data_IF_515513969851
#
_entry.id   IF_515513969851
#
_cell.length_a   1.000
_cell.length_b   1.000
_cell.length_c   1.000
_cell.angle_alpha   90.00
_cell.angle_beta   90.00
_cell.angle_gamma   90.00
#
_symmetry.space_group_name_H-M   'P 1'
#
loop_
_entity.id
_entity.type
_entity.pdbx_description
1 polymer ?
#
# COMPACT_ATOMS: atom_id res chain seq x y z
N UNK A 1 -16.58 -6.32 -12.32
CA UNK A 1 -15.62 -4.95 -13.49
C UNK A 1 -14.05 -5.47 -12.65
N UNK A 2 -13.14 -5.43 -14.24
CA UNK A 2 -12.01 -5.47 -13.77
C UNK A 2 -10.68 -3.93 -13.38
N UNK A 3 -9.97 -4.38 -12.45
CA UNK A 3 -9.49 -2.65 -12.71
C UNK A 3 -8.62 -2.19 -13.62
N UNK A 4 -8.53 -1.30 -14.29
CA UNK A 4 -7.98 -0.77 -15.35
C UNK A 4 -6.40 -0.10 -14.86
N UNK A 5 -5.44 -1.00 -15.40
CA UNK A 5 -4.24 -1.33 -15.03
C UNK A 5 -3.36 0.57 -16.02
N UNK A 6 -3.15 1.79 -14.87
CA UNK A 6 -2.38 3.10 -15.96
C UNK A 6 -1.34 2.27 -15.86
N UNK A 7 -0.64 2.39 -14.78
CA UNK A 7 0.98 1.38 -14.95
C UNK A 7 1.28 0.66 -14.24
N UNK A 8 2.29 -0.34 -14.56
CA UNK A 8 2.96 -1.50 -13.75
C UNK A 8 4.61 -1.35 -13.98
N UNK A 9 5.21 -1.37 -12.79
CA UNK A 9 6.87 -1.62 -13.27
C UNK A 9 7.32 -2.45 -11.88
N UNK A 10 8.38 -3.22 -12.09
CA UNK A 10 9.15 -3.93 -11.13
C UNK A 10 10.35 -3.79 -10.98
N UNK A 11 11.08 -3.51 -9.94
CA UNK A 11 12.45 -3.48 -9.56
C UNK A 11 12.69 -4.65 -8.60
N UNK A 12 14.00 -5.00 -8.57
CA UNK A 12 14.73 -6.11 -7.77
C UNK A 12 15.43 -5.28 -6.05
N UNK A 13 15.20 -5.95 -5.75
CA UNK A 13 15.92 -5.47 -4.43
C UNK A 13 16.96 -7.35 -4.11
N UNK A 14 18.16 -7.14 -4.19
CA UNK A 14 19.51 -8.12 -3.89
C UNK A 14 20.63 -7.34 -2.65
N UNK A 15 21.08 -8.71 -2.45
CA UNK A 15 22.25 -8.38 -1.71
C UNK A 15 23.54 -8.31 -2.48
N UNK A 16 24.44 -7.65 -3.22
CA UNK A 16 25.43 -7.76 -3.24
C UNK A 16 26.49 -8.79 -2.89
N UNK A 17 27.43 -8.46 -3.34
CA UNK A 17 29.31 -9.38 -3.15
C UNK A 17 29.73 -8.42 -1.95
N UNK A 18 29.60 -7.06 -1.19
CA UNK A 18 29.54 -6.72 -0.24
C UNK A 18 28.35 -6.91 0.74
N UNK A 19 27.46 -7.45 0.89
CA UNK A 19 26.64 -7.99 1.76
C UNK A 19 25.61 -7.12 2.31
N UNK A 20 25.95 -5.78 1.43
CA UNK A 20 24.67 -4.58 0.99
C UNK A 20 23.32 -4.36 0.09
N UNK A 21 22.55 -4.44 0.86
CA UNK A 21 21.34 -4.32 -0.35
C UNK A 21 21.82 -3.04 -1.64
N UNK A 22 21.25 -4.07 -2.50
CA UNK A 22 21.01 -3.12 -3.53
C UNK A 22 19.80 -3.07 -4.37
N UNK A 23 19.31 -2.15 -5.29
CA UNK A 23 18.03 -2.24 -6.25
C UNK A 23 18.44 -2.10 -7.18
N UNK A 24 18.33 -3.01 -8.34
CA UNK A 24 18.13 -3.28 -9.55
C UNK A 24 16.75 -2.56 -10.76
N UNK A 25 16.98 -1.24 -10.57
CA UNK A 25 15.86 -0.91 -11.12
C UNK A 25 15.56 -1.35 -12.40
N UNK A 26 13.95 -1.65 -13.29
CA UNK A 26 13.57 -2.19 -14.31
C UNK A 26 14.20 -0.76 -14.89
N UNK A 27 14.26 -0.18 -16.76
CA UNK A 27 14.63 0.29 -17.03
C UNK A 27 13.46 1.77 -17.51
N UNK A 28 12.14 0.51 -17.82
CA UNK A 28 10.78 1.32 -18.36
C UNK A 28 9.79 0.84 -17.58
N UNK A 29 8.61 1.44 -17.67
CA UNK A 29 7.51 0.14 -17.25
C UNK A 29 6.82 -0.50 -18.25
N UNK A 30 6.41 -1.88 -17.50
CA UNK A 30 6.05 -2.90 -18.31
C UNK A 30 4.49 -2.81 -19.01
N UNK A 31 4.52 -2.65 -20.53
CA UNK A 31 3.27 -2.99 -21.20
C UNK A 31 2.09 -3.66 -20.62
N UNK A 32 0.81 -2.95 -20.67
CA UNK A 32 -0.26 -3.36 -19.65
C UNK A 32 -1.20 -4.05 -20.52
N UNK A 33 -0.21 -5.36 -20.22
CA UNK A 33 -0.72 -6.88 -21.18
C UNK A 33 -1.92 -7.60 -20.73
N UNK A 34 -2.88 -8.92 -20.80
CA UNK A 34 -3.63 -9.50 -20.02
C UNK A 34 -3.05 -10.02 -19.00
N UNK A 35 -1.56 -10.85 -19.61
CA UNK A 35 -1.03 -10.94 -17.87
C UNK A 35 -0.65 -10.12 -17.09
N UNK A 36 -0.29 -8.82 -17.35
CA UNK A 36 -0.09 -8.13 -16.18
C UNK A 36 -1.49 -7.58 -15.93
N UNK A 37 -2.06 -7.58 -16.73
CA UNK A 37 -4.03 -7.20 -15.93
C UNK A 37 -3.98 -8.46 -14.95
N UNK A 38 -3.70 -9.45 -15.29
CA UNK A 38 -3.93 -10.80 -14.44
C UNK A 38 -3.25 -10.73 -12.96
N UNK A 39 -1.82 -10.76 -12.88
CA UNK A 39 -1.28 -10.32 -11.91
C UNK A 39 -1.81 -9.35 -11.32
N UNK A 40 -1.80 -8.52 -11.48
CA UNK A 40 -2.49 -6.99 -10.55
C UNK A 40 -3.51 -7.32 -10.08
N UNK A 41 -4.48 -8.16 -10.63
CA UNK A 41 -5.70 -8.45 -9.75
C UNK A 41 -5.94 -9.80 -9.22
N UNK A 42 -4.58 -10.83 -9.18
CA UNK A 42 -3.98 -11.39 -8.36
C UNK A 42 -3.46 -10.95 -6.74
N UNK A 43 -2.63 -10.09 -7.40
CA UNK A 43 -1.59 -9.09 -6.43
C UNK A 43 -3.18 -8.24 -5.01
N UNK A 44 -4.20 -7.42 -6.48
CA UNK A 44 -5.24 -6.95 -5.21
C UNK A 44 -6.37 -8.26 -4.69
N UNK A 45 -6.60 -9.04 -5.28
CA UNK A 45 -7.10 -9.89 -4.44
C UNK A 45 -6.20 -10.56 -3.12
N UNK A 46 -5.35 -11.26 -3.27
CA UNK A 46 -4.70 -11.50 -1.95
C UNK A 46 -4.14 -10.45 -1.10
N UNK A 47 -4.17 -9.47 -1.13
CA UNK A 47 -3.97 -8.09 -0.12
C UNK A 47 -5.54 -8.09 0.32
N UNK A 48 -6.59 -8.09 -0.44
CA UNK A 48 -8.11 -7.98 -0.28
C UNK A 48 -7.90 -9.09 1.13
N UNK A 49 -7.58 -10.10 0.46
CA UNK A 49 -7.88 -11.62 1.37
C UNK A 49 -6.71 -11.71 2.52
N UNK A 50 -6.54 -10.55 2.95
CA UNK A 50 -5.24 -10.53 4.35
C UNK A 50 -5.84 -10.45 5.10
N UNK A 51 -5.86 -11.28 6.25
CA UNK A 51 -6.87 -10.44 8.04
C UNK A 51 -5.90 -9.43 8.20
N UNK A 52 -6.58 -8.88 8.77
CA UNK A 52 -5.84 -7.48 9.81
C UNK A 52 -5.17 -6.28 8.77
N UNK A 53 -5.65 -5.64 8.08
CA UNK A 53 -5.08 -4.48 7.59
C UNK A 53 -5.21 -3.39 8.52
N UNK A 54 -4.02 -2.34 8.67
CA UNK A 54 -3.89 -1.85 8.94
C UNK A 54 -4.12 -0.13 8.07
N UNK A 55 -4.90 0.89 8.73
CA UNK A 55 -5.45 2.00 7.75
C UNK A 55 -4.30 2.98 8.50
N UNK A 56 -4.30 4.24 7.68
CA UNK A 56 -3.17 5.38 8.23
C UNK A 56 -3.14 6.29 7.17
N UNK A 57 -2.18 6.90 7.45
CA UNK A 57 -2.07 8.61 6.42
C UNK A 57 -0.21 8.65 6.81
N UNK A 58 0.19 9.74 5.24
CA UNK A 58 1.11 10.09 5.62
C UNK A 58 1.52 11.02 6.55
N UNK A 59 2.89 11.20 6.97
CA UNK A 59 3.10 11.98 8.00
C UNK A 59 4.46 12.55 7.65
N UNK A 60 4.71 13.78 8.26
CA UNK A 60 6.06 14.14 7.76
C UNK A 60 7.40 14.14 8.48
N UNK A 61 7.19 13.51 9.81
CA UNK A 61 7.93 13.31 11.29
C UNK A 61 7.92 12.71 11.71
N UNK A 62 8.80 11.67 11.68
CA UNK A 62 8.69 10.16 13.03
C UNK A 62 9.49 10.21 13.95
N UNK A 63 9.68 10.58 15.37
CA UNK A 63 9.93 10.78 16.03
C UNK A 63 10.33 9.36 17.16
N UNK A 64 11.85 9.36 17.20
CA UNK A 64 12.16 7.78 17.94
C UNK A 64 12.37 7.87 19.62
N UNK A 65 12.34 7.18 19.96
CA UNK A 65 12.78 7.20 21.43
C UNK A 65 13.96 6.26 21.70
N UNK A 66 15.25 6.28 21.96
CA UNK A 66 16.22 5.73 21.96
C UNK A 66 16.70 5.11 23.69
N UNK A 67 16.78 4.13 24.32
CA UNK A 67 17.28 4.47 25.77
C UNK A 67 19.04 3.96 25.24
N UNK A 68 19.51 5.18 25.40
CA UNK A 68 21.32 4.89 25.73
C UNK A 68 21.20 4.62 27.06
N UNK A 69 21.96 3.57 27.38
CA UNK A 69 22.65 3.72 28.67
C UNK A 69 24.04 4.30 28.82
N UNK A 70 24.01 4.94 29.71
CA UNK A 70 25.08 5.94 30.11
C UNK A 70 26.19 5.03 30.95
N UNK A 71 27.55 5.28 31.17
CA UNK A 71 28.68 4.49 31.85
C UNK A 71 28.46 4.25 32.81
N UNK A 72 27.88 5.10 33.34
CA UNK A 72 27.12 4.95 35.15
C UNK A 72 25.77 4.61 35.43
N UNK A 73 25.22 3.81 34.20
CA UNK A 73 23.91 2.93 34.60
C UNK A 73 22.47 3.95 34.86
N UNK A 74 22.81 5.52 34.36
CA UNK A 74 21.87 6.03 34.13
C UNK A 74 21.25 5.57 32.60
N UNK A 75 19.97 5.64 32.68
CA UNK A 75 19.54 5.28 31.00
C UNK A 75 18.34 6.17 30.65
N UNK A 76 19.54 7.49 29.57
CA UNK A 76 19.07 8.58 29.35
C UNK A 76 18.48 8.49 27.76
N UNK A 77 17.18 8.79 27.50
CA UNK A 77 16.51 8.63 26.56
C UNK A 77 16.74 10.03 25.35
N UNK A 78 17.45 9.13 24.61
CA UNK A 78 17.68 10.31 23.59
C UNK A 78 16.78 10.12 21.90
N UNK A 79 16.28 11.39 22.08
CA UNK A 79 15.11 11.67 20.92
C UNK A 79 15.31 12.25 19.76
N UNK A 80 15.68 11.22 18.54
CA UNK A 80 15.54 11.89 17.68
C UNK A 80 14.44 12.08 16.37
N UNK A 81 14.28 13.03 15.44
CA UNK A 81 13.27 13.05 14.79
C UNK A 81 13.79 13.08 12.96
N UNK A 82 13.34 12.48 12.59
CA UNK A 82 13.41 12.00 11.19
C UNK A 82 12.30 12.29 10.23
N UNK A 83 12.80 13.59 9.13
CA UNK A 83 11.59 13.77 8.29
C UNK A 83 11.60 12.41 7.34
N UNK A 84 10.15 12.37 7.10
CA UNK A 84 10.16 11.13 6.04
C UNK A 84 9.03 11.88 5.19
N UNK A 85 9.01 12.28 4.65
CA UNK A 85 8.00 13.06 3.64
C UNK A 85 8.25 12.66 2.27
N UNK A 86 9.85 12.24 2.09
CA UNK A 86 10.17 12.51 0.85
C UNK A 86 9.78 11.36 -0.75
N UNK A 87 8.72 10.16 0.34
CA UNK A 87 7.84 9.37 -0.83
C UNK A 87 6.33 10.26 -1.15
N UNK A 88 6.45 10.73 0.20
CA UNK A 88 4.50 11.28 -0.11
C UNK A 88 4.80 13.08 -1.40
N UNK A 89 5.80 13.57 -0.73
CA UNK A 89 6.43 14.92 -1.90
C UNK A 89 6.43 14.01 -3.17
N UNK A 90 7.42 12.90 -3.63
CA UNK A 90 7.43 12.61 -4.76
C UNK A 90 6.05 11.98 -5.44
N UNK A 91 5.33 11.18 -4.62
CA UNK A 91 4.19 10.95 -5.23
C UNK A 91 3.14 11.57 -5.51
N UNK A 92 3.27 13.13 -4.65
CA UNK A 92 2.72 14.40 -5.02
C UNK A 92 2.49 14.85 -6.68
N UNK A 93 3.86 15.21 -5.98
CA UNK A 93 4.64 15.51 -7.60
C UNK A 93 4.16 15.29 -8.87
N UNK A 94 4.38 13.75 -8.68
CA UNK A 94 4.23 12.90 -10.03
C UNK A 94 2.47 13.16 -10.62
N UNK A 95 1.74 12.93 -8.79
CA UNK A 95 -0.25 13.32 -9.49
C UNK A 95 -0.03 14.61 -9.86
N UNK A 96 0.30 16.00 -9.53
CA UNK A 96 0.47 17.29 -10.03
C UNK A 96 0.83 16.85 -11.94
N UNK A 97 1.86 16.27 -12.07
CA UNK A 97 2.39 16.12 -13.18
C UNK A 97 1.17 15.03 -13.89
N UNK A 98 0.67 14.14 -13.56
CA UNK A 98 -0.52 13.06 -14.33
C UNK A 98 -2.00 14.17 -14.58
N UNK A 99 -1.95 15.30 -13.81
CA UNK A 99 -3.11 16.51 -13.72
C UNK A 99 -2.96 17.44 -15.15
N UNK A 100 -1.72 17.46 -15.16
CA UNK A 100 -1.16 18.26 -16.11
C UNK A 100 -0.95 17.62 -17.47
N UNK A 101 -0.28 16.47 -17.81
CA UNK A 101 -0.08 16.08 -18.87
C UNK A 101 -1.00 14.97 -19.33
N UNK A 102 -2.28 14.54 -18.82
CA UNK A 102 -2.90 13.51 -19.06
C UNK A 102 -2.31 12.17 -19.10
N UNK A 103 -2.35 11.11 -20.09
CA UNK A 103 -2.21 10.32 -20.07
C UNK A 103 -0.69 9.56 -20.42
N UNK A 104 0.03 10.55 -21.08
CA UNK A 104 1.50 10.40 -20.92
C UNK A 104 2.38 10.79 -20.11
N UNK A 105 2.65 9.86 -18.93
CA UNK A 105 2.96 10.49 -17.68
C UNK A 105 4.11 8.95 -17.43
N UNK A 106 4.61 8.20 -18.44
CA UNK A 106 4.88 6.89 -18.50
C UNK A 106 6.06 6.96 -17.26
N UNK A 107 7.11 8.16 -18.05
CA UNK A 107 8.14 8.54 -17.66
C UNK A 107 8.40 9.19 -16.20
N UNK A 108 7.38 9.74 -15.79
CA UNK A 108 7.11 10.78 -14.38
C UNK A 108 6.94 9.58 -13.34
N UNK A 109 5.59 8.56 -13.79
CA UNK A 109 5.55 7.35 -12.61
C UNK A 109 6.70 6.25 -12.54
N UNK A 110 7.73 6.28 -13.79
CA UNK A 110 8.50 5.76 -13.74
C UNK A 110 10.23 6.38 -12.94
N UNK A 111 9.99 7.56 -13.23
CA UNK A 111 11.09 8.47 -12.49
C UNK A 111 10.89 8.40 -11.20
N UNK A 112 9.44 8.37 -10.57
CA UNK A 112 8.92 8.00 -8.97
C UNK A 112 9.28 6.73 -8.47
N UNK A 113 9.39 5.60 -9.18
CA UNK A 113 8.80 4.53 -8.77
C UNK A 113 10.88 4.30 -8.58
N UNK A 114 11.89 4.44 -9.30
CA UNK A 114 12.96 4.09 -9.25
C UNK A 114 13.60 5.12 -7.51
N UNK A 115 13.15 6.45 -7.69
CA UNK A 115 13.27 7.38 -6.46
C UNK A 115 12.33 6.33 -5.39
N UNK A 116 11.82 6.22 -4.91
CA UNK A 116 10.89 5.32 -4.51
C UNK A 116 11.97 4.41 -3.94
N UNK A 117 11.90 3.28 -4.49
CA UNK A 117 13.06 2.59 -4.43
C UNK A 117 14.24 2.86 -4.53
N UNK A 118 14.80 3.85 -4.24
CA UNK A 118 16.31 4.00 -3.66
C UNK A 118 16.01 4.58 -2.45
N UNK A 119 14.92 5.27 -1.95
CA UNK A 119 14.80 5.44 -0.79
C UNK A 119 14.26 4.21 0.14
N UNK A 120 13.48 3.80 -0.41
CA UNK A 120 13.47 2.08 0.37
C UNK A 120 14.92 1.32 1.11
N UNK A 121 16.07 1.81 -0.48
CA UNK A 121 17.34 0.71 0.02
C UNK A 121 18.03 1.61 1.39
N UNK A 122 18.13 3.01 1.22
CA UNK A 122 18.70 3.54 2.40
C UNK A 122 17.38 3.66 3.32
N UNK A 123 16.60 3.52 3.36
CA UNK A 123 15.64 2.91 4.44
C UNK A 123 15.76 1.50 5.45
N UNK A 124 15.86 0.61 4.61
CA UNK A 124 16.77 -0.73 4.53
C UNK A 124 18.11 -0.59 5.28
N UNK A 125 19.09 -0.32 4.86
CA UNK A 125 20.42 0.35 5.51
C UNK A 125 20.50 0.41 6.80
N UNK A 126 19.84 1.90 6.56
CA UNK A 126 19.20 2.67 8.36
C UNK A 126 18.91 1.36 9.36
N UNK A 127 17.53 0.97 8.95
CA UNK A 127 17.38 0.58 10.20
C UNK A 127 18.04 -1.02 10.39
N UNK A 128 19.01 -1.42 9.43
CA UNK A 128 19.74 -2.52 9.26
C UNK A 128 18.86 -3.92 9.48
N UNK A 129 18.10 -3.86 8.18
CA UNK A 129 17.22 -4.78 8.05
C UNK A 129 17.32 -5.11 6.33
N UNK A 130 17.40 -6.46 6.27
CA UNK A 130 18.41 -7.32 4.92
C UNK A 130 16.48 -7.74 4.35
N UNK A 131 16.01 -7.25 3.43
CA UNK A 131 14.82 -7.62 2.82
C UNK A 131 15.69 -7.79 0.85
N UNK A 132 14.92 -9.12 0.59
CA UNK A 132 15.30 -8.96 -0.99
C UNK A 132 13.80 -9.29 -1.50
N UNK A 133 13.75 -9.72 -3.21
CA UNK A 133 12.99 -9.93 -3.97
C UNK A 133 12.02 -9.16 -5.16
N UNK A 134 11.18 -8.37 -5.36
CA UNK A 134 10.59 -7.57 -6.74
C UNK A 134 9.49 -6.70 -5.69
N UNK A 135 10.12 -5.50 -6.05
CA UNK A 135 9.46 -4.48 -5.77
C UNK A 135 8.52 -3.87 -6.66
N UNK A 136 7.28 -4.29 -6.47
CA UNK A 136 6.22 -3.85 -7.26
C UNK A 136 5.62 -2.32 -7.37
N UNK A 137 5.17 -1.99 -8.27
CA UNK A 137 4.32 -0.59 -8.32
C UNK A 137 3.75 -0.71 -9.20
N UNK A 138 1.93 -0.74 -8.91
CA UNK A 138 0.79 -0.85 -9.66
C UNK A 138 0.21 0.65 -9.42
N UNK A 139 -0.23 0.96 -10.00
CA UNK A 139 -1.24 2.49 -10.16
C UNK A 139 -2.18 1.40 -11.11
N UNK A 140 -3.52 1.77 -10.16
CA UNK A 140 -4.65 1.21 -11.52
C UNK A 140 -5.70 2.12 -11.12
N UNK A 141 -7.41 2.09 -11.54
CA UNK A 141 -8.64 2.54 -11.34
C UNK A 141 -9.76 1.32 -11.19
N UNK A 142 -10.50 1.57 -10.06
CA UNK A 142 -11.28 0.56 -9.79
C UNK A 142 -12.93 1.23 -9.11
N UNK A 143 -13.76 1.42 -10.29
CA UNK A 143 -15.01 2.38 -9.64
C UNK A 143 -14.35 3.69 -9.72
N UNK A 144 -14.07 4.68 -10.58
CA UNK A 144 -13.69 5.63 -10.34
C UNK A 144 -12.21 6.25 -9.33
N UNK A 145 -11.85 5.12 -8.63
CA UNK A 145 -11.12 5.86 -7.65
C UNK A 145 -9.87 5.30 -8.21
N UNK A 146 -8.53 6.05 -8.22
CA UNK A 146 -7.16 5.82 -8.46
C UNK A 146 -6.45 5.31 -6.89
N UNK A 147 -5.67 3.89 -7.40
CA UNK A 147 -4.91 3.55 -6.31
C UNK A 147 -3.46 3.60 -7.02
N UNK A 148 -2.82 3.55 -5.98
CA UNK A 148 -1.49 2.93 -6.02
C UNK A 148 -1.48 1.70 -4.98
N UNK A 149 -1.04 0.91 -5.93
CA UNK A 149 -0.25 -0.65 -4.70
C UNK A 149 0.94 -0.50 -4.63
N UNK A 150 1.92 -0.90 -3.67
CA UNK A 150 3.47 -1.01 -3.89
C UNK A 150 3.72 -2.48 -3.07
N UNK A 151 4.04 -3.51 -3.30
CA UNK A 151 4.11 -4.82 -2.76
C UNK A 151 5.74 -5.42 -3.01
N UNK A 152 6.31 -5.63 -1.74
CA UNK A 152 7.73 -6.81 -2.12
C UNK A 152 7.49 -7.86 -1.44
N UNK A 153 7.31 -8.73 -2.94
CA UNK A 153 7.11 -10.35 -3.27
C UNK A 153 8.57 -11.01 -2.76
N UNK A 154 8.44 -11.87 -2.62
CA UNK A 154 9.53 -13.01 -3.09
C UNK A 154 9.32 -14.11 -3.89
N UNK A 155 9.92 -15.04 -4.25
CA UNK A 155 9.77 -15.98 -5.13
C UNK A 155 9.33 -17.44 -4.30
N UNK A 156 8.85 -18.48 -4.92
CA UNK A 156 8.58 -19.73 -4.58
C UNK A 156 8.85 -20.63 -5.27
N UNK A 157 9.70 -21.58 -5.04
CA UNK A 157 10.02 -23.09 -5.96
C UNK A 157 8.76 -24.10 -5.81
N UNK A 158 8.54 -24.47 -7.42
CA UNK A 158 7.51 -25.13 -7.39
C UNK A 158 7.94 -26.33 -8.10
N UNK A 159 8.18 -27.69 -8.24
CA UNK A 159 8.28 -28.68 -8.99
C UNK A 159 6.97 -29.03 -10.07
N UNK A 160 7.93 -28.63 -11.08
CA UNK A 160 6.60 -28.93 -12.32
C UNK A 160 7.16 -30.04 -12.77
N UNK A 161 6.09 -31.17 -13.69
CA UNK A 161 6.30 -32.16 -14.74
C UNK A 161 6.12 -31.57 -16.16
N UNK A 162 7.49 -31.63 -16.51
CA UNK A 162 7.34 -31.15 -18.30
C UNK A 162 6.66 -32.08 -19.14
N UNK A 163 6.34 -31.59 -20.30
CA UNK A 163 5.80 -32.43 -21.23
C UNK A 163 6.75 -33.61 -21.56
N UNK A 164 8.11 -33.88 -21.31
CA UNK A 164 8.74 -35.00 -21.66
C UNK A 164 8.55 -36.04 -20.27
N UNK A 165 7.85 -35.23 -19.10
CA UNK A 165 7.72 -36.64 -18.11
C UNK A 165 9.06 -36.43 -16.77
N UNK A 166 9.77 -34.99 -17.42
CA UNK A 166 11.01 -34.87 -16.51
C UNK A 166 10.19 -33.80 -15.41
N UNK A 167 11.18 -33.93 -14.08
CA UNK A 167 10.82 -33.04 -13.36
C UNK A 167 11.30 -31.74 -13.05
N UNK A 168 11.04 -30.79 -13.16
CA UNK A 168 12.10 -29.11 -13.63
C UNK A 168 11.32 -28.33 -12.01
N UNK A 169 12.23 -27.25 -11.91
CA UNK A 169 12.33 -26.04 -11.02
C UNK A 169 11.47 -24.92 -11.46
N UNK A 170 10.61 -24.43 -11.30
CA UNK A 170 10.13 -23.02 -11.73
C UNK A 170 9.97 -22.31 -10.39
N UNK A 171 10.60 -20.85 -10.49
CA UNK A 171 10.36 -19.78 -9.73
C UNK A 171 8.83 -19.51 -9.68
N UNK A 172 8.00 -18.99 -9.09
CA UNK A 172 6.61 -17.88 -9.33
C UNK A 172 6.70 -17.19 -7.89
N UNK A 173 6.32 -16.06 -8.18
CA UNK A 173 5.77 -14.94 -7.36
C UNK A 173 4.97 -15.81 -6.21
N UNK A 174 5.25 -15.26 -5.05
CA UNK A 174 4.65 -16.01 -3.71
C UNK A 174 3.58 -14.81 -3.27
N UNK A 175 2.60 -14.99 -4.10
CA UNK A 175 1.24 -13.95 -3.19
C UNK A 175 0.70 -14.33 -2.19
N UNK A 176 1.28 -15.55 -1.65
CA UNK A 176 0.38 -16.23 -0.57
C UNK A 176 1.00 -15.98 0.42
N UNK A 177 2.34 -15.66 0.47
CA UNK A 177 3.37 -15.21 1.89
C UNK A 177 3.52 -13.44 1.36
N UNK A 178 2.53 -12.81 0.33
CA UNK A 178 2.47 -11.93 0.28
C UNK A 178 2.71 -10.56 1.87
N UNK A 179 3.38 -9.99 2.80
CA UNK A 179 3.60 -9.74 4.08
C UNK A 179 3.37 -8.38 4.67
N UNK A 180 4.29 -7.46 2.96
CA UNK A 180 5.05 -5.96 2.12
C UNK A 180 4.34 -5.26 1.42
N UNK A 181 3.15 -5.08 1.51
CA UNK A 181 2.31 -4.36 0.70
C UNK A 181 1.37 -3.06 1.25
N UNK A 182 1.52 -2.41 0.58
CA UNK A 182 0.96 -0.57 1.16
C UNK A 182 -0.05 -0.62 -0.30
N UNK A 183 -1.45 -0.22 0.24
CA UNK A 183 -2.38 0.39 -1.06
C UNK A 183 -1.85 1.92 -0.49
N UNK A 184 -2.35 2.98 -1.34
CA UNK A 184 -3.02 4.24 -1.62
C UNK A 184 -4.07 4.81 -2.59
N UNK A 185 -5.25 4.92 -1.29
CA UNK A 185 -5.89 5.91 -2.11
C UNK A 185 -5.84 7.17 -2.84
N UNK A 186 -5.13 7.05 -3.69
CA UNK A 186 -4.89 8.51 -4.27
C UNK A 186 -5.95 9.47 -4.46
N UNK A 187 -7.39 9.40 -4.56
CA UNK A 187 -8.66 10.23 -4.93
C UNK A 187 -8.78 10.90 -3.47
N UNK A 188 -8.68 9.80 -2.49
CA UNK A 188 -9.26 10.28 -1.14
C UNK A 188 -8.10 11.06 -0.52
N UNK A 189 -6.96 10.71 -0.70
CA UNK A 189 -5.36 11.72 -0.26
C UNK A 189 -5.79 13.20 -1.18
N UNK A 190 -6.10 13.10 -2.42
CA UNK A 190 -6.26 14.31 -3.26
C UNK A 190 -7.73 15.56 -2.62
N UNK A 191 -8.77 14.51 -2.49
CA UNK A 191 -9.88 15.74 -2.21
C UNK A 191 -9.90 15.51 -0.15
N UNK A 192 -9.92 14.59 0.69
CA UNK A 192 -10.03 14.47 1.70
C UNK A 192 -8.75 13.91 2.54
N UNK A 193 -7.92 14.72 2.61
CA UNK A 193 -6.94 14.21 3.47
C UNK A 193 -6.73 14.21 4.72
N UNK A 194 -8.00 15.14 5.03
CA UNK A 194 -8.23 15.15 6.59
C UNK A 194 -8.92 14.47 7.60
N UNK A 195 -9.11 13.23 6.07
CA UNK A 195 -10.13 11.77 6.89
C UNK A 195 -8.84 10.78 7.54
N UNK A 196 -7.17 11.13 6.87
CA UNK A 196 -6.17 10.07 7.29
C UNK A 196 -6.21 9.12 7.36
N UNK A 197 -6.91 8.44 6.14
CA UNK A 197 -7.34 6.82 6.15
C UNK A 197 -6.62 6.49 4.49
N UNK A 198 -6.36 7.46 3.98
CA UNK A 198 -6.23 7.05 2.89
C UNK A 198 -4.67 5.83 2.42
N UNK A 199 -4.00 5.62 3.34
CA UNK A 199 -3.22 4.55 3.32
C UNK A 199 -3.85 3.33 4.03
N UNK A 200 -3.70 2.08 3.30
CA UNK A 200 -3.78 0.34 3.72
C UNK A 200 -2.95 -0.36 3.66
N UNK A 201 -2.45 -1.12 4.59
CA UNK A 201 -1.10 -2.37 4.33
C UNK A 201 -1.50 -3.04 5.31
N UNK A 202 -0.31 -4.38 5.45
CA UNK A 202 -1.09 -5.73 5.59
C UNK A 202 -0.10 -5.28 7.15
N UNK A 203 -1.01 -5.51 8.71
CA UNK A 203 -0.47 -5.43 9.14
C UNK A 203 0.69 -7.05 10.07
N UNK A 204 1.40 -7.74 8.78
CA UNK A 204 1.78 -8.60 9.22
C UNK A 204 3.37 -8.59 9.89
N UNK A 205 3.96 -8.16 9.04
CA UNK A 205 5.26 -7.56 9.38
C UNK A 205 4.97 -6.53 9.55
N UNK A 206 4.26 -5.36 8.82
CA UNK A 206 4.34 -4.11 9.30
C UNK A 206 3.34 -3.73 10.57
N UNK A 207 3.68 -2.70 10.77
CA UNK A 207 2.83 -2.06 11.81
C UNK A 207 3.15 -3.32 13.37
N UNK A 208 4.20 -4.01 13.39
CA UNK A 208 4.85 -4.27 14.54
C UNK A 208 5.91 -3.41 14.88
N UNK A 209 6.00 -3.18 16.32
CA UNK A 209 7.40 -2.13 16.81
C UNK A 209 8.80 -2.94 16.43
N UNK A 210 8.76 -3.91 16.32
CA UNK A 210 10.04 -4.84 15.85
C UNK A 210 10.22 -4.55 14.12
N UNK A 211 9.45 -4.12 13.40
CA UNK A 211 9.87 -4.14 11.80
C UNK A 211 8.77 -3.02 11.52
N UNK A 212 9.55 -1.75 11.39
CA UNK A 212 8.71 -0.65 10.72
C UNK A 212 9.06 0.26 9.32
N UNK A 213 10.26 -0.60 9.36
CA UNK A 213 11.09 -0.04 8.42
C UNK A 213 10.76 0.56 6.79
N UNK A 214 9.32 -0.07 6.15
CA UNK A 214 8.15 -0.02 5.77
C UNK A 214 7.43 1.04 6.06
N UNK A 215 6.83 1.46 7.18
CA UNK A 215 5.95 2.68 7.33
C UNK A 215 6.75 3.86 7.36
N UNK A 216 8.17 3.60 7.70
CA UNK A 216 9.20 4.78 7.58
C UNK A 216 9.51 5.11 6.03
N UNK A 217 9.69 3.79 5.25
CA UNK A 217 9.87 4.28 3.66
C UNK A 217 8.81 4.92 3.18
N UNK A 218 7.85 4.48 3.19
CA UNK A 218 6.66 5.26 2.75
C UNK A 218 6.25 6.78 3.66
N UNK A 219 6.50 7.02 4.67
CA UNK A 219 6.89 7.76 5.98
C UNK A 219 4.78 8.03 6.27
N UNK A 220 4.48 6.68 6.36
CA UNK A 220 2.92 6.75 6.86
C UNK A 220 3.49 6.71 8.50
N UNK A 221 2.09 6.91 9.04
CA UNK A 221 1.25 5.85 10.36
C UNK A 221 0.22 5.49 10.34
N UNK A 222 -0.04 4.35 11.75
CA UNK A 222 -1.41 3.69 11.62
C UNK A 222 -2.28 4.49 12.41
N UNK A 223 -3.54 4.50 12.02
CA UNK A 223 -4.33 5.33 12.75
C UNK A 223 -4.37 4.24 14.33
N UNK A 224 -4.54 4.91 15.44
CA UNK A 224 -4.56 3.83 16.78
C UNK A 224 -6.33 3.45 17.02
N UNK A 225 -6.89 4.30 16.74
CA UNK A 225 -8.40 4.54 17.10
C UNK A 225 -9.50 3.89 15.43
N UNK A 226 -8.85 3.07 14.80
CA UNK A 226 -9.50 2.29 13.85
C UNK A 226 -11.24 1.97 13.99
N UNK A 227 -11.40 1.48 14.93
CA UNK A 227 -12.77 1.80 15.57
C UNK A 227 -13.68 2.52 15.34
N UNK A 228 -12.73 3.56 16.37
CA UNK A 228 -14.21 4.06 16.66
C UNK A 228 -14.39 4.94 14.90
N UNK A 229 -13.52 5.40 14.49
CA UNK A 229 -13.51 6.04 12.92
C UNK A 229 -14.43 5.34 11.94
N UNK A 230 -14.18 3.69 12.16
CA UNK A 230 -15.05 2.87 11.28
C UNK A 230 -16.56 3.02 11.72
N UNK A 231 -17.13 3.27 12.97
CA UNK A 231 -17.98 3.32 13.80
C UNK A 231 -18.66 4.70 13.70
N UNK A 232 -17.85 5.56 13.11
CA UNK A 232 -18.34 7.31 12.94
C UNK A 232 -18.74 7.07 11.56
N UNK A 233 -17.49 6.75 10.36
CA UNK A 233 -17.81 6.73 9.20
C UNK A 233 -19.56 6.02 8.82
N UNK A 234 -19.93 4.59 9.88
CA UNK A 234 -21.28 3.76 9.21
C UNK A 234 -22.39 5.00 9.77
N UNK A 235 -21.66 5.43 10.97
CA UNK A 235 -22.67 6.30 11.64
C UNK A 235 -23.17 7.79 10.71
N UNK A 236 -22.09 7.95 9.46
CA UNK A 236 -22.11 9.16 8.67
C UNK A 236 -23.16 9.06 7.46
N UNK A 237 -22.66 7.46 7.05
CA UNK A 237 -23.52 6.76 6.36
C UNK A 237 -25.30 6.44 6.44
N UNK A 238 -25.30 6.10 8.12
CA UNK A 238 -26.67 5.92 8.24
C UNK A 238 -27.13 6.90 8.66
N UNK A 239 -26.44 7.98 8.67
CA UNK A 239 -27.24 9.96 8.81
C UNK A 239 -27.81 10.06 7.40
N UNK A 240 -26.86 10.04 6.33
CA UNK A 240 -27.27 10.25 4.90
C UNK A 240 -28.37 9.23 4.02
N UNK A 241 -28.24 8.20 4.59
CA UNK A 241 -29.65 7.27 4.31
C UNK A 241 -30.99 7.14 5.05
N UNK A 242 -30.66 8.23 5.79
CA UNK A 242 -32.37 8.84 7.00
C UNK A 242 -32.56 9.94 6.49
N UNK A 243 -31.54 10.65 5.53
CA UNK A 243 -32.18 12.04 4.92
C UNK A 243 -32.73 11.60 3.75
N UNK A 244 -32.30 10.61 3.12
CA UNK A 244 -33.61 10.22 1.78
C UNK A 244 -34.62 10.00 2.47
N UNK A 245 -35.91 10.67 1.05
CA UNK A 245 -37.06 10.38 1.35
C UNK A 245 -37.53 9.06 0.89
N UNK A 246 -36.94 7.84 1.30
CA UNK A 246 -37.67 6.44 0.56
C UNK A 246 -38.82 6.11 1.23
N UNK A 247 -39.31 4.78 0.92
CA UNK A 247 -40.86 4.53 1.05
C UNK A 247 -39.96 3.35 2.75
N UNK A 248 -40.48 3.01 3.90
CA UNK A 248 -40.15 2.46 5.03
C UNK A 248 -39.75 1.28 5.22
N UNK A 249 -40.63 0.26 3.97
CA UNK A 249 -40.14 -0.82 3.88
C UNK A 249 -38.59 -0.85 3.06
N UNK A 250 -38.44 -0.45 1.79
CA UNK A 250 -37.24 -0.26 0.48
C UNK A 250 -36.06 0.11 1.37
N UNK A 251 -36.42 1.21 2.51
CA UNK A 251 -35.44 1.76 3.40
C UNK A 251 -35.01 0.61 4.26
N UNK A 252 -35.15 -0.34 4.96
CA UNK A 252 -34.91 -1.05 6.03
C UNK A 252 -34.11 -1.68 4.97
N UNK A 253 -34.61 -3.12 3.72
CA UNK A 253 -33.61 -3.56 2.68
C UNK A 253 -31.98 -3.04 2.27
N UNK A 254 -32.35 -1.40 1.72
CA UNK A 254 -31.49 -0.92 1.40
C UNK A 254 -30.38 -0.78 2.75
N UNK A 255 -31.38 0.13 3.90
CA UNK A 255 -30.21 0.14 4.58
C UNK A 255 -28.94 -1.02 4.68
N UNK A 256 -29.35 -2.25 5.41
CA UNK A 256 -28.75 -3.47 5.57
C UNK A 256 -27.67 -3.51 4.08
N UNK A 257 -28.80 -3.80 2.92
CA UNK A 257 -27.06 -3.84 2.10
C UNK A 257 -26.07 -2.99 1.31
N UNK A 258 -25.99 -1.50 2.53
CA UNK A 258 -25.49 -0.72 1.98
C UNK A 258 -24.92 -0.87 3.18
N UNK A 259 -25.34 -1.47 4.32
CA UNK A 259 -24.24 -1.67 5.41
C UNK A 259 -23.22 -2.54 5.35
N UNK A 260 -23.65 -3.60 5.14
CA UNK A 260 -23.41 -5.12 4.61
C UNK A 260 -22.14 -4.49 4.08
N UNK A 261 -21.88 -3.96 3.03
CA UNK A 261 -21.35 -3.08 1.36
C UNK A 261 -20.28 -2.56 2.40
N UNK A 262 -20.69 -1.39 3.17
CA UNK A 262 -19.58 -0.65 3.51
C UNK A 262 -18.89 -1.03 4.89
N UNK A 263 -19.76 -2.58 5.37
CA UNK A 263 -18.92 -3.52 6.40
C UNK A 263 -17.61 -4.28 5.87
N UNK A 264 -18.00 -4.65 4.58
CA UNK A 264 -17.30 -5.86 3.85
C UNK A 264 -16.03 -4.84 3.26
N UNK A 265 -16.24 -3.27 3.06
CA UNK A 265 -14.70 -2.82 2.66
C UNK A 265 -14.24 -1.94 3.71
N UNK A 266 -14.78 -2.04 4.76
CA UNK A 266 -13.94 -1.19 5.87
C UNK A 266 -13.08 -2.80 6.11
N UNK A 267 -13.46 -4.05 6.45
CA UNK A 267 -13.00 -5.11 6.60
C UNK A 267 -11.54 -5.47 5.68
N UNK A 268 -11.84 -5.05 4.49
CA UNK A 268 -10.86 -5.21 3.27
C UNK A 268 -10.05 -4.04 3.55
N UNK A 269 -10.54 -3.05 4.12
CA UNK A 269 -9.19 -1.64 4.14
C UNK A 269 -9.65 -1.09 3.24
N UNK A 270 -10.52 -0.78 2.21
CA UNK A 270 -11.01 -0.10 1.37
C UNK A 270 -11.72 1.41 1.89
N UNK A 271 -10.66 2.65 1.77
CA UNK A 271 -11.23 4.24 1.58
C UNK A 271 -13.24 3.74 1.61
N UNK A 272 -14.17 4.41 1.68
CA UNK A 272 -15.02 4.43 1.39
C UNK A 272 -15.31 6.27 1.70
N UNK A 273 -16.02 6.85 0.64
CA UNK A 273 -16.63 8.36 0.46
C UNK A 273 -18.05 7.79 0.97
N UNK A 274 -18.75 8.70 1.59
CA UNK A 274 -20.45 8.94 1.25
C UNK A 274 -20.55 9.84 0.42
N UNK A 275 -19.85 10.33 -0.34
CA UNK A 275 -20.51 10.85 -1.72
C UNK A 275 -20.76 9.94 -2.66
N UNK A 276 -20.29 8.41 -2.28
CA UNK A 276 -20.21 7.25 -3.37
C UNK A 276 -21.89 7.13 -3.33
N UNK A 277 -22.51 7.50 -2.47
CA UNK A 277 -24.08 7.12 -2.05
C UNK A 277 -25.03 8.25 -2.92
N UNK A 278 -24.09 9.05 -3.62
CA UNK A 278 -24.93 10.24 -3.90
C UNK A 278 -25.91 10.17 -5.34
#
# INVERSE_FOLDING_TARGET
MSALIHHFVVHRLIVNKEEKIEAIPRDNCLAVTPEIELLAHQINHSFNAKPGKGVGHFVTEVTREAKVEGEEGEATTQTSTENVAEFAEGLRQYMDIQKEAGDNVEDAFHAFSVSATNRLVRTLADTGTVETGFLIFCQYEYLATQYLMIALLNTRSHVEVTNSLDLSAREHLDLAKMQLAVRFDLTQWDIQPEQQRYVSFIKGRMGRKVSDFFMQFVGCEELVDVKQQNKQLISTVDAYLASESLDPQEQHQHREEVKSYFKEKIDAGESLSVDELA
#
